data_IF_990822439417
#
_entry.id   IF_990822439417
#
_cell.length_a   1.000
_cell.length_b   1.000
_cell.length_c   1.000
_cell.angle_alpha   90.00
_cell.angle_beta   90.00
_cell.angle_gamma   90.00
#
_symmetry.space_group_name_H-M   'P 1'
#
loop_
_entity.id
_entity.type
_entity.pdbx_description
1 polymer ?
#
# COMPACT_ATOMS: atom_id res chain seq x y z
N UNK A 1 -28.12 9.02 4.20
CA UNK A 1 -28.23 7.88 2.73
C UNK A 1 -26.78 6.97 3.16
N UNK A 2 -27.45 5.97 2.86
CA UNK A 2 -26.11 5.16 2.56
C UNK A 2 -24.94 4.64 1.51
N UNK A 3 -24.09 5.29 1.25
CA UNK A 3 -23.45 5.44 0.26
C UNK A 3 -22.14 4.54 0.43
N UNK A 4 -21.47 4.20 1.39
CA UNK A 4 -20.09 4.06 1.41
C UNK A 4 -19.54 3.11 0.72
N UNK A 5 -20.28 2.03 -0.12
CA UNK A 5 -19.93 0.04 -0.41
C UNK A 5 -19.86 1.02 -2.08
N UNK A 6 -19.90 1.57 -3.24
CA UNK A 6 -19.96 2.07 -4.42
C UNK A 6 -18.77 2.90 -4.47
N UNK A 7 -18.29 3.78 -3.29
CA UNK A 7 -17.38 4.93 -3.09
C UNK A 7 -16.30 4.20 -2.96
N UNK A 8 -16.15 3.14 -2.50
CA UNK A 8 -14.75 2.35 -1.86
C UNK A 8 -14.59 1.39 -2.93
N UNK A 9 -15.55 0.68 -3.74
CA UNK A 9 -14.85 0.11 -4.95
C UNK A 9 -14.39 0.61 -5.99
N UNK A 10 -15.09 1.97 -6.08
CA UNK A 10 -14.74 2.91 -7.11
C UNK A 10 -12.44 3.03 -6.73
N UNK A 11 -12.72 3.42 -5.08
CA UNK A 11 -11.44 3.50 -4.89
C UNK A 11 -10.06 2.42 -5.22
N UNK A 12 -10.50 1.41 -4.86
CA UNK A 12 -10.15 0.20 -4.89
C UNK A 12 -9.68 -0.44 -6.37
N UNK A 13 -10.33 0.36 -7.46
CA UNK A 13 -10.63 0.73 -9.01
C UNK A 13 -9.18 1.17 -9.02
N UNK A 14 -9.29 2.25 -8.62
CA UNK A 14 -8.14 3.12 -8.85
C UNK A 14 -6.68 2.48 -8.13
N UNK A 15 -6.60 2.11 -6.69
CA UNK A 15 -5.41 1.73 -6.74
C UNK A 15 -4.94 0.18 -7.23
N UNK A 16 -5.74 -0.56 -7.75
CA UNK A 16 -5.38 -1.42 -8.90
C UNK A 16 -4.51 -0.93 -9.56
N UNK A 17 -5.09 0.16 -10.52
CA UNK A 17 -4.70 0.58 -12.13
C UNK A 17 -3.71 1.42 -11.64
N UNK A 18 -3.53 1.39 -10.09
CA UNK A 18 -2.02 2.37 -10.03
C UNK A 18 -0.91 1.22 -9.94
N UNK A 19 -1.39 0.46 -9.20
CA UNK A 19 -0.29 -0.64 -8.92
C UNK A 19 0.30 -1.29 -10.46
N UNK A 20 -1.43 -1.39 -11.53
CA UNK A 20 -0.68 -1.98 -12.40
C UNK A 20 0.70 -1.16 -13.42
N UNK A 21 0.11 0.27 -13.34
CA UNK A 21 1.15 1.36 -13.94
C UNK A 21 2.26 1.35 -13.33
N UNK A 22 2.80 1.26 -11.71
CA UNK A 22 3.95 0.83 -10.76
C UNK A 22 5.09 -0.46 -11.64
N UNK A 23 4.02 -1.84 -12.15
CA UNK A 23 4.16 -2.65 -12.48
C UNK A 23 4.67 -2.61 -14.04
N UNK A 24 4.08 -1.92 -14.43
CA UNK A 24 4.70 -1.19 -15.85
C UNK A 24 5.33 -0.22 -16.45
N UNK A 25 5.99 0.07 -15.37
CA UNK A 25 7.07 1.29 -14.90
C UNK A 25 6.28 2.29 -15.48
N UNK A 26 5.18 3.02 -15.73
CA UNK A 26 4.34 3.93 -16.22
C UNK A 26 4.63 5.18 -15.14
N UNK A 27 6.09 5.86 -15.04
CA UNK A 27 6.19 6.52 -14.00
C UNK A 27 4.59 7.88 -13.75
N UNK A 28 4.62 8.07 -15.30
CA UNK A 28 4.05 9.65 -15.24
C UNK A 28 2.67 9.51 -14.98
N UNK A 29 2.07 8.31 -15.39
CA UNK A 29 0.74 7.67 -15.24
C UNK A 29 0.45 7.41 -13.94
N UNK A 30 1.58 6.67 -13.24
CA UNK A 30 1.38 6.36 -11.61
C UNK A 30 1.09 7.18 -11.22
N UNK A 31 2.33 8.62 -10.63
CA UNK A 31 2.36 10.59 -10.74
C UNK A 31 0.89 10.08 -10.71
N UNK A 32 0.21 10.47 -11.99
CA UNK A 32 -1.30 11.40 -12.31
C UNK A 32 -2.28 10.51 -11.59
N UNK A 33 -2.05 8.97 -11.25
CA UNK A 33 -3.14 8.26 -10.56
C UNK A 33 -3.10 8.52 -9.08
N UNK A 34 -1.61 8.97 -8.66
CA UNK A 34 -1.29 8.90 -7.34
C UNK A 34 -2.05 10.24 -6.63
N UNK A 35 -2.24 11.28 -7.70
CA UNK A 35 -3.22 12.59 -7.42
C UNK A 35 -4.38 11.97 -7.43
N UNK A 36 -5.20 11.73 -8.29
CA UNK A 36 -6.91 11.45 -7.74
C UNK A 36 -6.57 10.83 -6.56
N UNK A 37 -5.57 9.52 -5.95
CA UNK A 37 -6.19 8.77 -4.86
C UNK A 37 -5.54 9.42 -3.95
N UNK A 38 -4.53 10.36 -3.56
CA UNK A 38 -4.97 11.02 -2.78
C UNK A 38 -5.61 12.01 -1.89
N UNK A 39 -6.48 12.60 -3.28
CA UNK A 39 -7.62 13.47 -3.20
C UNK A 39 -8.52 12.83 -2.43
N UNK A 40 -9.09 11.14 -3.16
CA UNK A 40 -9.96 10.52 -2.42
C UNK A 40 -9.84 10.01 -0.73
N UNK A 41 -8.76 9.60 -0.82
CA UNK A 41 -8.32 9.16 0.74
C UNK A 41 -7.94 9.99 1.68
N UNK A 42 -7.68 11.47 1.41
CA UNK A 42 -7.98 12.40 2.75
C UNK A 42 -9.32 12.08 3.11
N UNK A 43 -10.52 12.31 1.93
CA UNK A 43 -11.88 12.86 2.13
C UNK A 43 -11.98 11.30 3.24
N UNK A 44 -12.12 10.06 2.30
CA UNK A 44 -12.45 9.13 3.69
C UNK A 44 -11.34 9.07 5.25
N UNK A 45 -10.50 9.67 5.04
CA UNK A 45 -9.71 9.83 6.53
C UNK A 45 -10.37 10.66 7.20
N UNK A 46 -10.98 12.22 6.75
CA UNK A 46 -11.47 13.01 7.33
C UNK A 46 -12.92 12.84 8.27
N UNK A 47 -13.83 11.47 7.12
CA UNK A 47 -15.03 11.01 7.88
C UNK A 47 -14.35 10.05 8.48
N UNK A 48 -14.14 10.44 10.04
CA UNK A 48 -13.95 9.78 11.31
C UNK A 48 -14.90 8.68 11.73
N UNK A 49 -15.14 7.36 11.12
CA UNK A 49 -15.75 5.93 11.75
C UNK A 49 -14.89 5.15 11.88
N UNK A 50 -14.55 4.30 12.53
CA UNK A 50 -13.82 3.51 12.72
C UNK A 50 -14.17 2.11 12.28
N UNK A 51 -14.85 2.03 10.75
CA UNK A 51 -15.00 1.06 10.05
C UNK A 51 -14.02 0.34 8.81
N UNK A 52 -14.47 -0.83 9.71
CA UNK A 52 -13.35 -2.16 9.52
C UNK A 52 -12.57 -1.71 7.48
N UNK A 53 -13.61 -1.32 7.20
CA UNK A 53 -13.59 -1.39 5.50
C UNK A 53 -12.65 -0.72 5.11
N UNK A 54 -12.69 1.14 5.83
CA UNK A 54 -11.83 1.84 5.53
C UNK A 54 -10.28 1.09 6.20
N UNK A 55 -10.36 0.68 7.09
CA UNK A 55 -8.76 0.26 7.48
C UNK A 55 -8.19 -0.39 6.64
N UNK A 56 -9.25 -1.75 5.95
CA UNK A 56 -8.09 -1.88 4.78
C UNK A 56 -7.94 -1.46 3.47
N UNK A 57 -8.68 -0.58 3.01
CA UNK A 57 -8.54 0.21 2.36
C UNK A 57 -7.46 0.94 2.42
N UNK A 58 -7.22 1.90 3.56
CA UNK A 58 -6.41 2.49 4.17
C UNK A 58 -5.51 1.91 3.96
N UNK A 59 -4.79 0.76 4.18
CA UNK A 59 -3.92 -0.22 4.64
C UNK A 59 -3.24 -0.32 2.92
N UNK A 60 -4.09 -1.26 2.51
CA UNK A 60 -3.92 -1.03 0.80
C UNK A 60 -3.99 0.55 0.05
N UNK A 61 -3.65 1.49 0.27
CA UNK A 61 -3.20 2.29 -0.17
C UNK A 61 -1.69 2.89 -0.03
N UNK A 62 -1.33 2.38 1.88
CA UNK A 62 -0.15 2.62 2.42
C UNK A 62 1.00 1.84 1.74
N UNK A 63 0.62 0.59 1.48
CA UNK A 63 1.16 -0.50 0.97
C UNK A 63 1.57 -0.22 -0.80
N UNK A 64 1.02 0.67 -1.23
CA UNK A 64 1.45 0.82 -3.29
C UNK A 64 1.96 2.40 -2.89
N UNK A 65 1.62 3.19 -1.83
CA UNK A 65 2.11 4.67 -1.51
C UNK A 65 4.21 4.32 -1.50
N UNK A 66 3.75 3.18 -0.37
CA UNK A 66 5.80 2.84 -0.25
C UNK A 66 5.94 2.03 -1.38
N UNK A 67 5.07 1.44 -2.11
CA UNK A 67 5.59 0.82 -3.46
C UNK A 67 6.13 2.17 -4.52
N UNK A 68 5.35 2.46 -4.58
CA UNK A 68 5.48 3.95 -5.29
C UNK A 68 6.48 5.13 -5.32
N UNK A 69 7.10 5.31 -3.85
CA UNK A 69 8.30 5.69 -3.71
C UNK A 69 9.68 5.26 -3.64
N UNK A 70 9.81 3.38 -3.74
CA UNK A 70 10.27 2.54 -3.98
C UNK A 70 10.81 2.63 -5.20
N UNK A 71 9.81 3.20 -6.35
CA UNK A 71 9.78 2.80 -7.77
C UNK A 71 11.28 4.32 -7.97
N UNK A 72 9.97 5.70 -7.05
CA UNK A 72 10.14 7.16 -7.65
C UNK A 72 11.56 7.53 -7.08
N UNK A 73 11.77 7.18 -5.84
CA UNK A 73 12.68 7.90 -5.19
C UNK A 73 13.44 6.64 -4.15
N UNK A 74 13.99 5.93 -4.46
CA UNK A 74 13.90 4.47 -3.72
C UNK A 74 15.05 4.69 -2.71
N UNK A 75 16.02 5.94 -3.18
CA UNK A 75 17.36 6.44 -2.30
C UNK A 75 16.79 7.33 -0.87
N UNK A 76 15.77 7.89 -1.19
CA UNK A 76 15.08 8.45 -0.05
C UNK A 76 14.32 7.35 1.39
N UNK A 77 14.16 6.48 0.75
CA UNK A 77 13.81 5.16 1.83
C UNK A 77 15.18 5.20 3.41
N UNK A 78 14.34 5.09 4.03
CA UNK A 78 14.77 5.42 5.48
C UNK A 78 14.30 4.15 6.60
N UNK A 79 14.67 3.86 7.40
CA UNK A 79 14.05 2.48 8.40
C UNK A 79 12.54 2.64 8.52
N UNK A 80 12.81 4.16 8.91
CA UNK A 80 11.00 4.71 9.21
C UNK A 80 10.20 4.61 8.22
N UNK A 81 10.38 4.25 7.06
CA UNK A 81 9.88 4.29 5.95
C UNK A 81 8.57 3.70 5.52
N UNK A 82 8.73 2.70 6.43
CA UNK A 82 7.57 1.28 6.62
C UNK A 82 6.46 1.58 7.86
N UNK A 83 6.72 2.75 8.83
CA UNK A 83 6.11 2.89 9.78
C UNK A 83 4.36 3.10 9.64
N UNK A 84 4.43 3.80 8.70
CA UNK A 84 2.64 4.44 8.32
C UNK A 84 2.36 2.98 8.24
N UNK A 85 2.55 1.70 7.41
CA UNK A 85 1.95 0.56 7.15
C UNK A 85 1.98 -0.26 8.33
N UNK A 86 2.61 0.32 9.10
CA UNK A 86 3.04 -0.74 10.46
C UNK A 86 1.90 -0.14 11.48
N UNK A 87 1.43 1.17 11.21
CA UNK A 87 0.28 1.81 12.45
C UNK A 87 -1.13 1.12 11.93
N UNK A 88 -1.04 0.49 10.80
CA UNK A 88 -2.71 -0.06 10.42
C UNK A 88 -2.49 -1.25 11.24
N UNK A 89 -3.73 -1.75 12.05
CA UNK A 89 -3.63 -3.24 11.89
C UNK A 89 -3.35 -4.21 10.91
N UNK A 90 -2.92 -5.51 11.36
CA UNK A 90 -3.30 -6.60 10.53
C UNK A 90 -4.11 -7.07 9.87
N UNK A 91 -4.49 -6.88 8.85
CA UNK A 91 -5.70 -7.21 8.10
C UNK A 91 -5.45 -8.93 8.28
N UNK A 92 -6.49 -9.23 8.57
CA UNK A 92 -7.02 -10.38 8.06
C UNK A 92 -7.42 -11.48 6.73
N UNK A 93 -7.00 -10.36 5.83
CA UNK A 93 -7.09 -10.41 4.89
C UNK A 93 -5.78 -11.07 3.86
N UNK A 94 -5.93 -12.35 3.49
CA UNK A 94 -4.58 -12.77 2.58
C UNK A 94 -4.04 -12.24 1.26
N UNK A 95 -4.64 -11.41 0.67
CA UNK A 95 -4.21 -10.42 -0.67
C UNK A 95 -3.40 -9.54 0.34
N UNK A 96 -3.99 -9.07 1.19
CA UNK A 96 -3.07 -7.81 2.09
C UNK A 96 -1.84 -8.10 2.80
N UNK A 97 -2.05 -9.57 3.35
CA UNK A 97 -0.64 -9.74 3.82
C UNK A 97 0.11 -10.31 3.23
N UNK A 98 0.01 -10.54 2.03
CA UNK A 98 1.36 -10.83 1.07
C UNK A 98 1.70 -9.76 0.31
N UNK A 99 0.63 -8.54 0.15
CA UNK A 99 1.59 -7.05 0.18
C UNK A 99 2.53 -6.60 1.37
N UNK A 100 1.57 -6.46 2.24
CA UNK A 100 2.49 -6.42 3.46
C UNK A 100 3.64 -6.84 3.52
N UNK A 101 4.00 -7.96 3.50
CA UNK A 101 5.10 -8.68 4.15
C UNK A 101 6.31 -9.00 2.64
N UNK A 102 5.64 -8.57 1.11
CA UNK A 102 6.74 -8.66 0.07
C UNK A 102 6.93 -7.09 0.38
N UNK A 103 6.35 -6.12 0.50
CA UNK A 103 6.98 -4.53 0.66
C UNK A 103 7.92 -4.50 2.17
N UNK A 104 7.05 -5.07 3.14
CA UNK A 104 7.88 -5.43 4.14
C UNK A 104 9.86 -6.21 3.91
N UNK A 105 9.53 -6.79 3.32
CA UNK A 105 10.76 -7.53 2.52
C UNK A 105 11.73 -6.70 1.57
N UNK A 106 10.88 -5.86 0.73
CA UNK A 106 11.69 -4.53 0.03
C UNK A 106 12.23 -3.65 0.77
N UNK A 107 11.69 -3.03 1.16
CA UNK A 107 12.14 -2.01 2.77
C UNK A 107 13.59 -2.89 3.03
N UNK A 108 13.46 -3.76 3.62
CA UNK A 108 14.55 -4.78 4.42
C UNK A 108 15.45 -4.44 3.75
N UNK A 109 15.34 -5.10 1.96
CA UNK A 109 16.19 -5.29 1.26
C UNK A 109 17.12 -3.97 0.71
N UNK A 110 16.23 -3.05 0.69
CA UNK A 110 16.54 -1.36 0.60
C UNK A 110 17.70 -0.84 1.85
N UNK A 111 17.47 -1.24 2.81
CA UNK A 111 17.78 -0.91 4.07
C UNK A 111 18.49 -1.60 4.89
N UNK A 112 19.46 -2.42 3.90
CA UNK A 112 20.38 -3.84 3.88
C UNK A 112 20.30 -4.86 4.94
N UNK A 113 19.23 -4.56 5.26
CA UNK A 113 18.66 -5.69 6.54
C UNK A 113 17.95 -7.58 5.36
N UNK A 114 19.70 -7.65 5.20
CA UNK A 114 19.43 -9.17 4.49
C UNK A 114 18.76 -9.92 4.96
N UNK A 115 18.87 -10.30 5.77
CA UNK A 115 18.33 -11.61 6.50
C UNK A 115 16.64 -11.33 7.04
N UNK A 116 16.55 -10.24 7.00
CA UNK A 116 14.74 -9.69 7.16
C UNK A 116 14.47 -9.79 6.39
N UNK A 117 14.84 -9.30 5.38
CA UNK A 117 14.35 -9.10 3.63
C UNK A 117 14.46 -11.22 3.75
N UNK A 118 15.01 -11.53 3.59
CA UNK A 118 14.90 -13.36 3.35
C UNK A 118 13.67 -14.18 4.19
N UNK A 119 13.52 -13.59 5.18
CA UNK A 119 12.27 -14.15 5.97
C UNK A 119 10.67 -13.69 5.72
N UNK A 120 11.00 -12.25 5.41
CA UNK A 120 9.52 -11.59 5.17
C UNK A 120 9.16 -12.02 3.56
N UNK A 121 10.17 -12.57 2.58
CA UNK A 121 10.28 -13.32 1.44
C UNK A 121 8.86 -14.45 2.00
N UNK A 122 9.95 -15.43 2.54
CA UNK A 122 9.36 -16.55 2.88
C UNK A 122 7.64 -16.73 3.67
N UNK A 123 7.68 -15.66 4.82
CA UNK A 123 6.40 -15.53 4.88
C UNK A 123 5.34 -14.90 3.18
N UNK A 124 6.30 -14.11 2.91
CA UNK A 124 5.02 -13.66 2.09
C UNK A 124 4.52 -14.46 0.75
N UNK A 125 5.44 -15.62 0.78
CA UNK A 125 5.22 -16.91 -0.12
C UNK A 125 3.93 -18.03 0.34
N UNK A 126 4.21 -17.70 1.80
CA UNK A 126 3.15 -18.58 2.74
C UNK A 126 1.39 -17.96 2.07
N UNK A 127 1.18 -16.94 2.21
CA UNK A 127 0.37 -15.67 1.56
C UNK A 127 -0.11 -16.22 0.21
N UNK A 128 0.24 -16.47 -1.09
CA UNK A 128 0.41 -16.49 -2.20
C UNK A 128 0.15 -18.03 -3.03
#
# INVERSE_FOLDING_TARGET
MHVPVKENEQVTKLLNNWYQAMLQEQVLKATNLKQEIDEKINKIKEIQDEQYQEQNLLLYYSLLDFRYKALTDSLSIAKNSFDIVESYNASSDEFLSYYYYFFKAVHATLTTNYNEASEYYEKANSFK
#
